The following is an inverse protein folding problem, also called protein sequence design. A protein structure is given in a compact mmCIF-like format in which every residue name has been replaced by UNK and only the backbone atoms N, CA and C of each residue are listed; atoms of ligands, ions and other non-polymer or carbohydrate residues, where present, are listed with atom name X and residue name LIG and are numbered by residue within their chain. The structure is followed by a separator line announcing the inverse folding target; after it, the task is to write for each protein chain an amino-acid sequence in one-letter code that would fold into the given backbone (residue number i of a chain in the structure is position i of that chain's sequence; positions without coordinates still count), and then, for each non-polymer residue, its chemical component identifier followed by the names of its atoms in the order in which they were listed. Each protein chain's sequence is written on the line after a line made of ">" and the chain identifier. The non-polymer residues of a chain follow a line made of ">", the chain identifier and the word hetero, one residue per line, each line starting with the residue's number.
data_IF_345022864679
#
_entry.id   IF_345022864679
#
_cell.length_a   1.000
_cell.length_b   1.000
_cell.length_c   1.000
_cell.angle_alpha   90.00
_cell.angle_beta   90.00
_cell.angle_gamma   90.00
#
_symmetry.space_group_name_H-M   'P 1'
#
loop_
_entity.id
_entity.type
_entity.pdbx_description
1 polymer ?
#
# COMPACT_ATOMS: atom_id res chain seq x y z
N UNK A 1 -25.52 65.48 -4.71
CA UNK A 1 -24.27 64.75 -5.60
C UNK A 1 -23.51 63.52 -5.04
N UNK A 2 -24.02 62.26 -5.35
CA UNK A 2 -23.59 61.37 -4.82
C UNK A 2 -22.72 60.76 -5.69
N UNK A 3 -21.89 60.44 -5.86
CA UNK A 3 -20.69 59.87 -6.85
C UNK A 3 -20.64 58.18 -6.44
N UNK A 4 -21.55 57.51 -7.25
CA UNK A 4 -21.39 55.70 -6.79
C UNK A 4 -20.29 55.14 -7.71
N UNK A 5 -19.11 54.81 -6.90
CA UNK A 5 -17.66 54.06 -7.66
C UNK A 5 -18.48 52.67 -7.31
N UNK A 6 -18.20 52.22 -8.77
CA UNK A 6 -18.68 50.68 -9.53
C UNK A 6 -17.13 50.78 -9.82
N UNK A 7 -16.45 49.85 -8.26
CA UNK A 7 -15.13 49.09 -8.62
C UNK A 7 -15.58 47.59 -9.13
N UNK A 8 -15.49 47.66 -10.94
CA UNK A 8 -15.66 46.50 -11.75
C UNK A 8 -14.52 45.62 -10.94
N UNK A 9 -14.53 44.35 -10.34
CA UNK A 9 -14.26 43.31 -9.91
C UNK A 9 -13.67 42.33 -11.53
N UNK A 10 -12.79 42.74 -11.88
CA UNK A 10 -11.85 42.22 -13.45
C UNK A 10 -11.97 41.08 -12.77
N UNK A 11 -12.38 39.72 -13.11
CA UNK A 11 -12.05 38.47 -13.25
C UNK A 11 -10.87 38.23 -13.93
N UNK A 12 -9.48 37.94 -13.15
CA UNK A 12 -8.35 37.82 -14.17
C UNK A 12 -8.47 36.36 -14.39
N UNK A 13 -9.06 35.82 -15.78
CA UNK A 13 -8.94 34.26 -15.81
C UNK A 13 -7.59 33.98 -16.52
N UNK A 14 -7.06 33.57 -15.97
CA UNK A 14 -5.13 32.91 -15.75
C UNK A 14 -5.58 31.69 -16.48
N UNK A 15 -4.97 31.98 -17.88
CA UNK A 15 -4.72 31.43 -19.08
C UNK A 15 -4.82 30.11 -18.26
N UNK A 16 -5.18 29.07 -19.15
CA UNK A 16 -4.18 27.62 -19.08
C UNK A 16 -3.58 27.67 -19.61
N UNK A 17 -2.10 27.50 -18.39
CA UNK A 17 -0.71 27.14 -19.41
C UNK A 17 -0.67 25.56 -20.02
N UNK A 18 -0.61 25.54 -20.66
CA UNK A 18 -0.43 24.79 -21.77
C UNK A 18 0.70 24.05 -21.40
N UNK A 19 0.50 23.20 -20.47
CA UNK A 19 1.89 22.63 -20.10
C UNK A 19 2.18 21.31 -20.86
N UNK A 20 2.86 21.80 -21.53
CA UNK A 20 3.76 20.31 -22.77
C UNK A 20 3.84 19.15 -21.89
N UNK A 21 3.21 18.05 -22.12
CA UNK A 21 3.24 16.96 -21.90
C UNK A 21 5.20 16.37 -21.99
N UNK A 22 5.67 15.77 -20.43
CA UNK A 22 6.90 16.12 -20.92
C UNK A 22 6.99 14.62 -21.48
N UNK A 23 8.28 14.72 -22.68
CA UNK A 23 8.87 13.68 -23.67
C UNK A 23 8.50 12.23 -22.56
N UNK A 24 8.79 10.91 -22.87
CA UNK A 24 8.57 9.80 -22.78
C UNK A 24 10.31 9.33 -22.03
N UNK A 25 10.86 9.08 -21.47
CA UNK A 25 12.42 9.10 -21.40
C UNK A 25 12.61 7.45 -21.61
N UNK A 26 12.63 7.06 -23.01
CA UNK A 26 13.13 6.20 -23.52
C UNK A 26 13.95 5.20 -22.93
N UNK A 27 15.23 5.93 -22.66
CA UNK A 27 16.71 5.27 -22.00
C UNK A 27 16.20 4.28 -20.45
N UNK A 28 15.25 5.46 -20.09
CA UNK A 28 14.83 4.82 -18.71
C UNK A 28 14.07 3.40 -19.03
N UNK A 29 12.67 3.66 -19.83
CA UNK A 29 12.07 2.57 -19.87
C UNK A 29 12.75 1.06 -20.56
N UNK A 30 13.70 1.21 -21.55
CA UNK A 30 14.14 -0.10 -21.65
C UNK A 30 14.99 -0.24 -20.61
N UNK A 31 15.83 0.50 -19.97
CA UNK A 31 16.25 0.07 -18.84
C UNK A 31 15.69 -1.15 -17.76
N UNK A 32 13.91 -0.67 -17.81
CA UNK A 32 13.66 -1.11 -16.76
C UNK A 32 12.89 -2.12 -17.41
N UNK A 33 12.77 -2.72 -18.85
CA UNK A 33 12.00 -3.53 -19.52
C UNK A 33 13.56 -4.54 -19.30
N UNK A 34 14.63 -4.15 -20.00
CA UNK A 34 15.50 -5.31 -19.40
C UNK A 34 15.58 -5.90 -18.10
N UNK A 35 15.46 -4.74 -17.20
CA UNK A 35 15.33 -5.48 -15.78
C UNK A 35 14.46 -6.79 -15.66
N UNK A 36 13.40 -6.00 -15.94
CA UNK A 36 11.96 -7.09 -15.54
C UNK A 36 12.39 -8.49 -16.57
N UNK A 37 13.07 -8.36 -17.92
CA UNK A 37 12.80 -9.43 -18.64
C UNK A 37 14.14 -10.53 -17.71
N UNK A 38 15.36 -9.98 -17.52
CA UNK A 38 16.54 -10.10 -16.71
C UNK A 38 16.18 -10.90 -15.53
N UNK A 39 15.75 -10.24 -14.54
CA UNK A 39 15.16 -10.73 -13.34
C UNK A 39 13.99 -11.91 -13.32
N UNK A 40 13.04 -11.90 -14.07
CA UNK A 40 11.89 -12.49 -14.46
C UNK A 40 12.50 -14.05 -15.04
N UNK A 41 13.65 -13.95 -16.47
CA UNK A 41 14.28 -14.85 -16.01
C UNK A 41 14.83 -16.03 -15.19
N UNK A 42 15.92 -14.88 -14.21
CA UNK A 42 16.31 -15.29 -13.32
C UNK A 42 15.39 -16.09 -12.42
N UNK A 43 14.29 -15.67 -11.58
CA UNK A 43 13.44 -15.63 -10.81
C UNK A 43 12.80 -17.18 -11.42
N UNK A 44 12.49 -17.20 -13.02
CA UNK A 44 11.81 -18.43 -13.69
C UNK A 44 12.91 -19.41 -13.69
N UNK A 45 14.08 -19.90 -13.61
CA UNK A 45 15.29 -20.51 -14.04
C UNK A 45 15.58 -21.06 -12.53
N UNK A 46 15.52 -19.75 -11.62
CA UNK A 46 15.77 -20.69 -10.17
C UNK A 46 14.55 -21.37 -9.04
N UNK A 47 13.40 -20.70 -9.34
CA UNK A 47 12.43 -20.62 -8.50
C UNK A 47 11.51 -21.39 -9.15
N UNK A 48 11.16 -21.11 -10.92
CA UNK A 48 9.66 -21.74 -11.23
C UNK A 48 8.64 -20.98 -11.57
N UNK A 49 7.88 -21.37 -12.28
CA UNK A 49 6.90 -20.93 -13.07
C UNK A 49 5.97 -19.62 -11.95
N UNK A 50 5.95 -20.29 -10.42
CA UNK A 50 4.75 -19.79 -9.78
C UNK A 50 5.17 -18.27 -9.04
N UNK A 51 6.69 -18.55 -8.66
CA UNK A 51 7.18 -17.35 -8.49
C UNK A 51 7.43 -15.89 -9.96
N UNK A 52 7.63 -16.06 -10.63
CA UNK A 52 7.58 -15.92 -12.00
C UNK A 52 6.46 -14.96 -12.42
N UNK A 53 5.27 -15.81 -12.28
CA UNK A 53 3.97 -15.13 -12.58
C UNK A 53 3.72 -14.24 -11.42
N UNK A 54 4.46 -14.41 -10.15
CA UNK A 54 3.97 -13.42 -9.23
C UNK A 54 4.99 -12.01 -9.30
N UNK A 55 5.92 -12.71 -9.94
CA UNK A 55 6.51 -10.82 -10.29
C UNK A 55 6.04 -10.72 -11.45
N UNK A 56 5.91 -10.81 -12.30
CA UNK A 56 4.60 -10.29 -13.35
C UNK A 56 3.56 -9.67 -12.86
N UNK A 57 2.98 -10.09 -12.04
CA UNK A 57 1.48 -9.51 -11.09
C UNK A 57 2.40 -8.75 -10.40
N UNK A 58 3.39 -8.49 -9.57
CA UNK A 58 4.24 -7.48 -9.17
C UNK A 58 3.99 -6.35 -10.02
N UNK A 59 5.06 -6.41 -11.31
CA UNK A 59 5.24 -5.53 -12.48
C UNK A 59 3.81 -4.87 -12.59
N UNK A 60 2.77 -5.59 -12.94
CA UNK A 60 1.32 -4.91 -13.18
C UNK A 60 1.12 -4.16 -11.88
N UNK A 61 1.24 -4.31 -10.79
CA UNK A 61 0.63 -3.77 -9.24
C UNK A 61 1.27 -2.64 -9.46
N UNK A 62 2.68 -2.45 -9.69
CA UNK A 62 3.62 -1.04 -9.64
C UNK A 62 3.41 -0.55 -10.81
N UNK A 63 2.96 -0.30 -12.07
CA UNK A 63 2.61 -0.07 -12.99
C UNK A 63 0.84 0.74 -13.01
N UNK A 64 0.38 -0.33 -12.13
CA UNK A 64 -1.04 0.30 -11.69
C UNK A 64 -1.02 1.52 -10.54
N UNK A 65 -0.23 1.25 -9.28
CA UNK A 65 0.16 2.04 -7.97
C UNK A 65 0.32 3.22 -8.85
N UNK A 66 1.56 3.40 -9.88
CA UNK A 66 1.84 4.61 -10.45
C UNK A 66 0.95 5.73 -11.06
N UNK A 67 0.35 4.90 -11.98
CA UNK A 67 -0.51 5.87 -12.81
C UNK A 67 -1.77 6.03 -12.08
N UNK A 68 -2.25 5.36 -11.42
CA UNK A 68 -3.67 5.66 -10.57
C UNK A 68 -3.67 6.33 -9.22
N UNK A 69 -1.98 6.83 -9.03
CA UNK A 69 -1.86 7.23 -7.22
C UNK A 69 -2.48 7.05 -6.49
N UNK A 70 -2.84 5.60 -6.23
CA UNK A 70 -3.42 4.73 -5.61
C UNK A 70 -2.50 4.92 -3.86
N UNK A 71 -3.16 5.63 -3.33
CA UNK A 71 -2.42 5.51 -1.84
C UNK A 71 -3.11 5.46 -0.39
N UNK A 72 -2.98 4.53 0.09
CA UNK A 72 -3.51 4.83 1.57
C UNK A 72 -3.10 5.93 2.22
N UNK A 73 -1.87 6.19 2.69
CA UNK A 73 -0.93 6.97 3.79
C UNK A 73 -2.04 8.69 2.88
N UNK A 74 -2.04 8.81 1.99
CA UNK A 74 -2.58 10.56 1.38
C UNK A 74 -3.92 10.62 1.14
N UNK A 75 -4.62 9.23 1.64
CA UNK A 75 -5.89 9.03 1.82
C UNK A 75 -6.51 9.22 2.89
N UNK A 76 -6.06 8.58 3.69
CA UNK A 76 -6.05 8.53 5.28
C UNK A 76 -5.89 9.75 5.52
N UNK A 77 -4.60 10.95 5.28
CA UNK A 77 -4.51 11.94 5.96
C UNK A 77 -5.42 12.99 5.40
N UNK A 78 -6.09 12.36 4.34
CA UNK A 78 -6.94 14.09 3.53
C UNK A 78 -8.33 14.28 4.57
N UNK A 79 -8.57 12.41 4.69
CA UNK A 79 -10.09 12.26 5.53
C UNK A 79 -9.63 12.87 6.80
N UNK A 80 -8.59 12.67 7.35
CA UNK A 80 -8.31 13.42 8.93
C UNK A 80 -8.41 14.52 8.96
N UNK A 81 -7.36 15.16 7.88
CA UNK A 81 -6.67 16.84 7.93
C UNK A 81 -8.16 17.59 7.27
N UNK A 82 -8.51 17.63 6.14
CA UNK A 82 -9.65 18.22 5.83
C UNK A 82 -10.98 17.50 5.32
N UNK A 83 -11.45 16.29 5.89
CA UNK A 83 -12.53 15.55 5.68
C UNK A 83 -12.89 15.47 4.34
N UNK A 84 -11.57 15.09 2.99
CA UNK A 84 -11.77 14.57 1.90
C UNK A 84 -11.80 13.21 2.10
N UNK A 85 -13.26 12.48 1.79
CA UNK A 85 -13.65 11.04 1.02
C UNK A 85 -13.22 10.13 0.10
N UNK A 86 -13.28 11.10 -0.89
CA UNK A 86 -12.60 10.68 -2.10
C UNK A 86 -12.12 9.24 -2.18
N UNK A 87 -10.72 9.55 -1.94
CA UNK A 87 -9.73 8.14 -2.13
C UNK A 87 -10.32 7.23 -1.24
N UNK A 88 -10.83 7.51 -0.17
CA UNK A 88 -11.48 6.22 0.95
C UNK A 88 -12.98 5.53 0.15
N UNK A 89 -13.29 6.22 -0.31
CA UNK A 89 -14.35 5.89 -1.27
C UNK A 89 -14.10 4.78 -2.45
N UNK A 90 -12.93 5.75 -2.68
CA UNK A 90 -11.73 4.59 -4.08
C UNK A 90 -11.10 3.29 -3.18
N UNK A 91 -10.74 3.28 -2.05
CA UNK A 91 -10.51 2.06 -1.18
C UNK A 91 -11.94 1.19 -0.91
N UNK A 92 -13.19 1.82 -0.48
CA UNK A 92 -14.44 0.88 -0.45
C UNK A 92 -14.70 0.01 -1.44
N UNK A 93 -14.66 0.86 -2.60
CA UNK A 93 -15.11 0.23 -3.69
C UNK A 93 -13.98 -1.01 -4.23
N UNK A 94 -12.35 -0.60 -3.67
CA UNK A 94 -11.36 -1.78 -4.22
C UNK A 94 -11.35 -3.11 -2.93
N UNK A 95 -11.89 -2.83 -2.09
CA UNK A 95 -12.25 -3.94 -1.15
C UNK A 95 -13.70 -4.60 -1.47
N UNK A 96 -14.81 -3.73 -1.96
CA UNK A 96 -16.14 -4.56 -2.67
C UNK A 96 -15.55 -5.52 -3.66
N UNK A 97 -14.97 -4.88 -4.44
CA UNK A 97 -14.37 -5.62 -5.82
C UNK A 97 -14.10 -7.14 -5.13
N UNK A 98 -12.88 -6.64 -4.76
CA UNK A 98 -11.66 -8.04 -3.80
C UNK A 98 -12.68 -8.51 -3.32
N UNK A 99 -13.55 -8.37 -2.34
CA UNK A 99 -14.68 -8.96 -1.35
C UNK A 99 -15.09 -10.23 -2.56
N UNK A 100 -15.74 -9.72 -3.53
CA UNK A 100 -16.72 -10.15 -4.30
C UNK A 100 -15.38 -10.93 -5.31
N UNK A 101 -14.95 -11.15 -5.79
CA UNK A 101 -13.69 -11.52 -6.23
C UNK A 101 -12.93 -13.22 -5.37
N UNK A 102 -12.44 -12.89 -4.00
CA UNK A 102 -12.36 -13.34 -3.14
C UNK A 102 -13.21 -14.53 -2.65
N UNK A 103 -14.39 -13.64 -2.58
CA UNK A 103 -15.77 -15.13 -2.04
C UNK A 103 -15.93 -16.39 -2.91
N UNK A 104 -15.64 -16.68 -4.06
CA UNK A 104 -16.07 -17.86 -5.19
C UNK A 104 -14.28 -18.47 -4.70
N UNK A 105 -13.03 -17.47 -5.13
CA UNK A 105 -11.90 -18.53 -4.92
C UNK A 105 -12.07 -19.25 -3.50
N UNK A 106 -11.86 -18.67 -2.52
CA UNK A 106 -11.79 -19.12 -1.33
C UNK A 106 -13.52 -20.02 -0.90
N UNK A 107 -14.13 -20.15 -1.51
CA UNK A 107 -15.31 -21.60 -1.16
C UNK A 107 -14.99 -22.23 -1.71
N UNK A 108 -14.34 -21.98 -2.65
CA UNK A 108 -13.72 -23.19 -3.89
C UNK A 108 -12.46 -24.22 -3.08
N UNK A 109 -12.07 -23.18 -2.53
CA UNK A 109 -10.96 -23.35 -1.73
C UNK A 109 -9.27 -23.90 -2.85
N UNK A 110 -10.18 -24.04 -3.81
CA UNK A 110 -8.81 -24.05 -5.60
C UNK A 110 -8.33 -22.91 -5.87
N UNK A 111 -6.94 -22.97 -5.75
CA UNK A 111 -6.05 -22.32 -6.24
C UNK A 111 -5.17 -22.56 -8.15
N UNK A 112 -4.50 -22.13 -8.28
CA UNK A 112 -3.62 -22.45 -9.62
C UNK A 112 -2.89 -23.65 -9.24
N UNK A 113 -2.71 -24.84 -10.28
CA UNK A 113 -1.99 -26.30 -9.93
C UNK A 113 -2.67 -26.94 -8.43
N UNK A 114 -3.44 -26.23 -7.91
CA UNK A 114 -4.19 -27.56 -7.26
C UNK A 114 -3.55 -26.47 -5.77
N UNK A 115 -2.69 -25.72 -5.62
CA UNK A 115 -2.68 -24.82 -4.42
C UNK A 115 -4.12 -24.33 -3.51
N UNK A 116 -4.12 -24.69 -2.54
CA UNK A 116 -4.91 -24.56 -1.99
C UNK A 116 -5.09 -23.27 -1.39
N UNK A 117 -6.41 -22.17 -1.80
CA UNK A 117 -6.87 -21.35 -1.39
C UNK A 117 -6.93 -20.94 -0.24
N UNK A 118 -5.91 -19.75 0.42
CA UNK A 118 -6.73 -19.89 2.31
C UNK A 118 -6.82 -18.02 2.85
N UNK A 119 -7.78 -18.24 3.21
CA UNK A 119 -7.96 -16.60 3.97
C UNK A 119 -6.75 -16.28 4.86
N UNK A 120 -6.50 -14.58 4.48
CA UNK A 120 -6.39 -14.21 5.70
C UNK A 120 -6.41 -13.83 7.04
N UNK A 121 -6.65 -14.72 7.78
CA UNK A 121 -6.74 -14.59 9.17
C UNK A 121 -5.67 -14.11 9.95
N UNK A 122 -5.79 -13.57 11.22
CA UNK A 122 -5.08 -13.30 12.43
C UNK A 122 -5.84 -12.60 13.46
N UNK A 123 -5.12 -13.48 14.66
CA UNK A 123 -5.49 -13.15 15.51
C UNK A 123 -5.98 -11.95 16.46
N UNK A 124 -6.89 -11.29 17.21
CA UNK A 124 -7.20 -10.02 17.90
C UNK A 124 -6.61 -10.13 19.10
N UNK A 125 -5.90 -9.42 19.01
CA UNK A 125 -5.06 -9.14 20.65
C UNK A 125 -4.08 -7.50 20.25
N UNK A 126 -3.41 -7.21 21.92
CA UNK A 126 -2.62 -5.80 22.12
C UNK A 126 -1.67 -6.03 20.60
N UNK A 127 -1.03 -7.03 19.88
CA UNK A 127 -0.30 -6.85 18.74
C UNK A 127 -1.08 -6.33 17.51
N UNK A 128 -2.21 -6.83 17.22
CA UNK A 128 -2.68 -6.13 16.45
C UNK A 128 -3.24 -4.45 16.10
N UNK A 129 -3.60 -4.01 17.87
CA UNK A 129 -3.93 -2.67 18.29
C UNK A 129 -2.59 -1.69 18.41
N UNK A 130 -1.73 -2.25 19.02
CA UNK A 130 -0.51 -1.68 18.59
C UNK A 130 -0.27 -1.04 17.45
N UNK A 131 0.42 -2.24 16.69
CA UNK A 131 1.18 -2.58 16.02
C UNK A 131 0.39 -1.78 14.63
N UNK A 132 -0.98 -1.77 14.44
CA UNK A 132 -1.63 -1.32 13.33
C UNK A 132 -1.54 0.56 13.53
N UNK A 133 -1.85 0.59 14.84
CA UNK A 133 -1.73 2.19 15.45
C UNK A 133 -0.53 2.48 15.20
N UNK A 134 0.69 1.89 15.53
CA UNK A 134 2.23 2.56 15.05
C UNK A 134 2.16 2.35 13.56
N UNK A 135 2.00 1.95 12.61
CA UNK A 135 2.13 1.79 11.68
C UNK A 135 1.19 3.06 10.72
N UNK A 136 -0.03 3.42 11.61
CA UNK A 136 -0.68 4.58 11.45
C UNK A 136 0.24 5.77 11.60
N UNK A 137 0.59 5.85 12.51
CA UNK A 137 2.01 7.09 12.78
C UNK A 137 2.95 7.01 12.15
N UNK A 138 3.27 5.61 11.33
CA UNK A 138 4.50 5.63 11.08
C UNK A 138 4.57 5.98 9.43
N UNK A 139 3.01 5.97 8.68
CA UNK A 139 2.97 6.13 7.46
C UNK A 139 2.79 7.92 7.45
N UNK A 140 2.62 8.49 8.08
CA UNK A 140 2.94 9.68 8.36
C UNK A 140 3.26 10.66 8.23
N UNK A 141 4.94 9.69 8.86
CA UNK A 141 6.07 10.05 8.93
C UNK A 141 7.13 10.08 7.97
N UNK A 142 6.82 8.80 7.50
CA UNK A 142 7.31 7.75 6.54
C UNK A 142 7.00 8.57 5.31
N UNK A 143 5.71 9.13 5.33
CA UNK A 143 5.15 9.90 4.03
C UNK A 143 4.91 8.96 2.99
N UNK A 144 4.81 7.68 3.04
CA UNK A 144 4.20 6.84 2.43
C UNK A 144 4.00 5.65 3.21
N UNK A 145 2.84 4.31 2.61
CA UNK A 145 2.83 3.23 2.93
C UNK A 145 3.94 2.35 2.81
N UNK A 146 3.73 0.83 2.97
CA UNK A 146 4.74 -0.16 2.58
C UNK A 146 4.72 -0.22 0.88
N UNK A 147 3.53 -0.69 0.33
CA UNK A 147 3.50 -0.78 -1.19
C UNK A 147 4.01 0.84 -1.95
N UNK A 148 3.35 2.00 -1.12
CA UNK A 148 3.46 3.38 -1.77
C UNK A 148 5.75 3.96 -1.40
N UNK A 149 5.70 3.14 -0.31
CA UNK A 149 7.52 3.32 -0.69
C UNK A 149 7.78 2.02 -1.98
N UNK A 150 7.74 1.38 -2.15
CA UNK A 150 8.22 0.47 -3.38
C UNK A 150 8.18 1.19 -4.86
N UNK A 151 6.39 2.03 -5.33
CA UNK A 151 6.20 2.30 -6.46
C UNK A 151 7.06 3.73 -6.31
N UNK A 152 7.34 4.25 -5.30
CA UNK A 152 7.89 5.50 -4.79
C UNK A 152 9.49 5.45 -5.01
N UNK A 153 10.31 4.01 -5.29
CA UNK A 153 11.28 3.96 -5.35
C UNK A 153 11.43 3.71 -6.86
N UNK A 154 10.66 3.22 -7.57
CA UNK A 154 10.44 2.82 -9.04
C UNK A 154 10.36 4.48 -9.50
N UNK A 155 9.69 5.15 -8.15
CA UNK A 155 9.82 6.64 -9.46
C UNK A 155 10.91 7.26 -9.27
N UNK A 156 11.85 6.70 -8.73
CA UNK A 156 12.86 8.09 -8.24
C UNK A 156 13.14 8.83 -7.27
N UNK A 157 12.00 8.24 -5.70
CA UNK A 157 12.19 9.20 -4.72
C UNK A 157 13.03 9.12 -3.99
N UNK A 158 14.14 9.05 -3.83
CA UNK A 158 15.33 8.36 -3.39
C UNK A 158 15.69 8.80 -1.87
N UNK A 159 14.66 10.00 -0.80
CA UNK A 159 14.24 10.16 0.38
C UNK A 159 13.59 8.73 0.99
N UNK A 160 12.73 8.22 0.03
CA UNK A 160 12.14 6.97 0.29
C UNK A 160 12.76 5.70 0.57
N UNK A 161 14.19 5.59 0.12
CA UNK A 161 15.13 4.82 0.56
C UNK A 161 15.55 4.51 1.83
N UNK A 162 15.32 5.60 2.79
CA UNK A 162 15.25 5.82 4.36
C UNK A 162 14.34 5.52 4.52
N UNK A 163 13.34 5.23 4.52
CA UNK A 163 11.90 4.85 5.00
C UNK A 163 11.89 3.36 4.41
N UNK A 164 12.33 3.05 3.20
CA UNK A 164 12.30 1.08 3.43
C UNK A 164 13.50 0.86 4.47
N UNK A 165 14.73 1.29 4.12
CA UNK A 165 15.74 1.19 5.47
C UNK A 165 14.91 0.87 6.91
N UNK A 166 14.59 1.86 7.59
CA UNK A 166 13.77 2.04 8.64
C UNK A 166 12.53 0.75 8.39
N UNK A 167 11.92 0.65 7.45
CA UNK A 167 11.07 -0.56 7.45
C UNK A 167 11.70 -1.99 7.68
N UNK A 168 12.70 -2.00 6.93
CA UNK A 168 13.74 -2.88 6.90
C UNK A 168 13.71 -3.58 8.36
N UNK A 169 14.69 -2.69 8.94
CA UNK A 169 15.27 -2.42 10.44
C UNK A 169 14.01 -2.89 11.17
N UNK A 170 12.71 -1.77 11.27
CA UNK A 170 11.63 -2.54 12.66
C UNK A 170 11.11 -3.74 11.99
N UNK A 171 10.82 -4.28 11.14
CA UNK A 171 10.17 -5.49 10.44
C UNK A 171 11.24 -6.38 11.33
N UNK A 172 12.40 -6.15 11.04
CA UNK A 172 13.38 -7.60 11.52
C UNK A 172 13.51 -7.16 13.23
N UNK A 173 13.36 -5.93 13.85
CA UNK A 173 13.32 -5.77 15.45
C UNK A 173 11.63 -6.53 15.76
N UNK A 174 10.73 -6.65 14.78
CA UNK A 174 9.13 -7.02 15.18
C UNK A 174 9.72 -8.64 15.04
N UNK A 175 10.33 -9.04 13.99
CA UNK A 175 10.25 -10.36 14.27
C UNK A 175 11.16 -10.66 15.29
N UNK A 176 12.27 -10.44 15.78
CA UNK A 176 12.77 -10.88 16.99
C UNK A 176 11.97 -10.46 18.32
N UNK A 177 11.37 -9.74 18.24
CA UNK A 177 10.08 -9.59 19.45
C UNK A 177 8.78 -10.20 19.01
N UNK A 178 8.55 -10.87 17.82
CA UNK A 178 7.52 -11.53 17.85
C UNK A 178 6.68 -12.13 19.01
N UNK A 179 7.60 -13.14 19.41
CA UNK A 179 6.71 -14.41 20.65
C UNK A 179 5.96 -13.87 21.43
N UNK A 180 6.97 -12.76 22.28
CA UNK A 180 6.72 -11.92 22.72
C UNK A 180 5.08 -11.10 22.83
N UNK A 181 5.07 -10.83 21.99
CA UNK A 181 3.57 -10.06 21.48
C UNK A 181 2.55 -11.15 21.54
N UNK A 182 2.93 -12.13 20.74
CA UNK A 182 2.20 -14.04 21.26
C UNK A 182 1.97 -13.68 22.49
N UNK A 183 2.57 -13.89 23.17
CA UNK A 183 1.79 -14.50 24.83
C UNK A 183 1.51 -13.40 25.13
N UNK A 184 1.58 -12.51 24.85
CA UNK A 184 0.05 -11.34 25.44
C UNK A 184 -1.23 -11.93 25.02
N UNK A 185 -2.46 -11.38 26.27
CA UNK A 185 -3.91 -12.06 25.94
C UNK A 185 -4.59 -11.61 24.42
N UNK A 186 -4.86 -12.62 24.00
CA UNK A 186 -5.72 -12.52 22.36
C UNK A 186 -6.84 -13.43 22.19
N UNK A 187 -7.66 -13.06 21.22
CA UNK A 187 -8.63 -13.94 20.67
C UNK A 187 -8.38 -14.60 19.86
N UNK A 188 -8.49 -15.88 19.20
CA UNK A 188 -9.00 -16.64 17.80
C UNK A 188 -9.02 -15.72 16.74
N UNK A 189 -8.31 -15.92 15.52
CA UNK A 189 -9.27 -15.59 14.59
C UNK A 189 -10.42 -15.51 14.30
N UNK A 190 -10.81 -14.67 14.13
CA UNK A 190 -12.47 -14.32 13.45
C UNK A 190 -12.36 -14.06 11.86
N UNK A 191 -13.18 -15.39 11.39
CA UNK A 191 -13.86 -14.69 10.20
C UNK A 191 -15.42 -14.85 10.42
N UNK A 192 -15.38 -13.32 9.35
CA UNK A 192 -16.97 -13.09 9.17
C UNK A 192 -17.87 -14.48 8.77
N UNK A 193 -17.24 -15.17 7.79
CA UNK A 193 -18.29 -16.41 7.58
C UNK A 193 -18.84 -16.97 8.37
N UNK A 194 -18.32 -17.13 9.70
CA UNK A 194 -18.65 -17.71 10.55
C UNK A 194 -20.15 -17.47 10.85
N UNK A 195 -20.27 -16.03 11.24
CA UNK A 195 -20.93 -15.05 12.24
C UNK A 195 -22.51 -15.25 10.75
N UNK A 196 -21.91 -14.91 9.66
CA UNK A 196 -23.14 -14.59 8.56
C UNK A 196 -23.57 -15.93 7.71
N UNK A 197 -23.28 -17.22 8.05
CA UNK A 197 -23.31 -18.06 7.50
C UNK A 197 -23.15 -18.68 6.21
N UNK A 198 -21.85 -18.08 6.24
CA UNK A 198 -20.79 -18.93 4.84
C UNK A 198 -20.53 -17.40 4.38
N UNK A 199 -20.03 -17.73 3.04
CA UNK A 199 -18.82 -16.31 2.12
C UNK A 199 -19.82 -15.76 1.56
N UNK A 200 -21.21 -15.88 1.18
CA UNK A 200 -22.59 -15.27 1.23
C UNK A 200 -23.05 -13.83 1.99
N UNK A 201 -23.05 -14.48 2.92
CA UNK A 201 -23.39 -13.83 3.81
C UNK A 201 -22.32 -12.83 4.55
N UNK A 202 -21.14 -12.89 4.72
CA UNK A 202 -20.21 -12.51 4.78
C UNK A 202 -19.91 -11.20 3.65
N UNK A 203 -19.99 -11.50 2.30
CA UNK A 203 -19.78 -10.43 1.80
C UNK A 203 -20.95 -9.43 1.72
N UNK A 204 -22.10 -9.78 1.59
CA UNK A 204 -23.28 -8.77 1.87
C UNK A 204 -23.22 -8.24 3.08
N UNK A 205 -22.43 -8.49 4.09
CA UNK A 205 -22.39 -7.96 5.11
C UNK A 205 -21.12 -7.07 5.04
N UNK A 206 -20.03 -7.58 4.62
CA UNK A 206 -18.82 -6.39 4.20
C UNK A 206 -19.46 -5.36 3.23
N UNK A 207 -19.99 -6.02 2.10
CA UNK A 207 -20.30 -4.46 1.04
C UNK A 207 -21.41 -3.95 2.00
N UNK A 208 -22.46 -4.07 3.22
CA UNK A 208 -23.07 -2.88 3.76
C UNK A 208 -22.39 -2.20 4.50
N UNK A 209 -21.46 -3.06 5.33
CA UNK A 209 -19.87 -2.02 6.03
C UNK A 209 -19.44 -0.68 5.45
N UNK A 210 -19.03 -1.59 4.16
CA UNK A 210 -18.42 0.00 2.97
C UNK A 210 -18.94 0.29 2.64
N UNK A 211 -20.51 0.11 2.13
CA UNK A 211 -21.57 1.25 2.24
C UNK A 211 -22.06 2.32 3.31
N UNK A 212 -22.07 1.66 4.55
CA UNK A 212 -21.82 2.50 6.13
C UNK A 212 -21.01 3.80 6.04
N UNK A 213 -19.46 3.23 5.66
CA UNK A 213 -18.36 4.15 5.31
C UNK A 213 -18.66 4.98 4.30
N UNK A 214 -19.24 4.70 3.49
CA UNK A 214 -19.18 5.26 2.24
C UNK A 214 -20.04 6.82 2.75
N UNK A 215 -21.43 6.17 3.16
CA UNK A 215 -22.04 7.13 3.84
C UNK A 215 -21.72 8.70 4.51
N UNK A 216 -20.77 7.68 5.83
CA UNK A 216 -20.43 8.29 6.60
C UNK A 216 -19.17 9.50 6.00
N UNK A 217 -18.50 9.37 5.40
CA UNK A 217 -17.78 10.69 4.44
C UNK A 217 -18.92 11.45 3.66
N UNK A 218 -19.77 10.80 3.17
CA UNK A 218 -20.75 12.18 2.70
C UNK A 218 -20.93 13.35 3.80
N UNK A 219 -21.84 12.67 4.92
CA UNK A 219 -22.18 12.95 5.74
C UNK A 219 -20.81 14.18 6.78
N UNK A 220 -19.30 13.33 7.16
CA UNK A 220 -18.26 14.37 7.04
C UNK A 220 -17.93 15.74 6.73
N UNK A 221 -18.27 15.87 4.88
CA UNK A 221 -18.09 16.48 3.47
C UNK A 221 -19.34 17.61 3.78
N UNK A 222 -20.26 17.30 4.47
CA UNK A 222 -21.69 17.84 4.00
C UNK A 222 -21.65 19.09 4.15
N UNK A 223 -20.65 20.13 5.59
CA UNK A 223 -20.88 20.84 5.84
C UNK A 223 -19.38 22.07 5.85
N UNK A 224 -18.73 21.33 4.58
CA UNK A 224 -17.16 21.91 4.26
C UNK A 224 -16.84 22.01 2.87
N UNK A 225 -16.06 23.25 3.07
CA UNK A 225 -15.61 23.27 1.63
C UNK A 225 -14.65 22.20 1.32
N UNK A 226 -14.23 21.12 0.75
CA UNK A 226 -13.51 20.24 0.59
C UNK A 226 -12.71 20.67 -0.90
N UNK A 227 -11.33 20.27 -0.54
CA UNK A 227 -10.55 20.46 -2.18
C UNK A 227 -10.90 19.70 -2.63
N UNK A 228 -11.13 19.62 -4.13
CA UNK A 228 -10.71 19.44 -5.30
C UNK A 228 -9.77 18.79 -5.69
N UNK A 229 -9.61 17.13 -5.32
CA UNK A 229 -8.41 16.53 -5.77
C UNK A 229 -8.59 15.54 -6.80
N UNK A 230 -8.53 15.89 -7.98
CA UNK A 230 -8.41 15.24 -9.55
C UNK A 230 -6.83 15.82 -9.92
N UNK A 231 -6.00 14.47 -10.27
CA UNK A 231 -5.02 14.92 -10.85
C UNK A 231 -5.22 15.48 -12.03
N UNK A 232 -4.51 16.26 -12.21
CA UNK A 232 -4.69 16.77 -14.35
C UNK A 232 -4.07 15.69 -15.10
N UNK A 233 -4.67 15.13 -16.28
CA UNK A 233 -4.36 14.41 -16.52
C UNK A 233 -3.15 14.56 -17.65
N UNK A 234 -1.98 13.32 -17.51
CA UNK A 234 -0.83 13.87 -17.82
C UNK A 234 -1.03 14.04 -19.80
N UNK A 235 -1.91 12.62 -19.77
CA UNK A 235 -1.89 12.29 -21.60
C UNK A 235 -3.70 12.59 -21.68
N UNK A 236 -3.73 12.40 -22.85
CA UNK A 236 -5.99 12.24 -23.52
C UNK A 236 -5.82 11.06 -24.65
N UNK A 237 -6.94 10.57 -24.62
CA UNK A 237 -7.20 9.30 -25.25
C UNK A 237 -6.53 7.93 -25.12
N UNK A 238 -5.49 6.98 -26.21
CA UNK A 238 -4.80 6.03 -25.68
C UNK A 238 -3.88 6.15 -25.56
N UNK A 239 -3.10 7.23 -25.46
CA UNK A 239 -2.01 7.25 -24.61
C UNK A 239 -1.78 7.61 -23.35
N UNK A 240 -3.10 7.87 -22.87
CA UNK A 240 -3.05 8.26 -20.99
C UNK A 240 -3.08 6.47 -20.32
N UNK A 241 -3.11 5.55 -21.12
CA UNK A 241 -2.91 4.47 -20.99
C UNK A 241 -1.71 3.96 -20.43
N UNK A 242 -0.63 4.67 -21.02
CA UNK A 242 0.91 4.52 -20.96
C UNK A 242 1.14 5.35 -19.95
N UNK A 243 0.89 6.79 -20.29
CA UNK A 243 1.18 7.95 -19.90
C UNK A 243 0.56 8.72 -19.44
N UNK A 244 -1.05 8.63 -18.86
CA UNK A 244 -1.39 9.59 -18.24
C UNK A 244 -2.09 9.31 -16.74
N UNK A 245 -2.57 10.18 -16.10
CA UNK A 245 -2.82 9.76 -14.90
C UNK A 245 -4.32 9.31 -14.91
N UNK A 246 -4.24 7.87 -14.25
CA UNK A 246 -5.76 7.24 -14.56
C UNK A 246 -6.55 7.93 -13.45
N UNK A 247 -8.09 7.69 -13.41
CA UNK A 247 -8.96 7.98 -12.34
C UNK A 247 -8.71 6.36 -11.36
N UNK A 248 -9.08 7.04 -9.86
CA UNK A 248 -9.10 6.39 -8.83
C UNK A 248 -9.91 4.76 -8.85
N UNK A 249 -11.13 5.42 -9.25
CA UNK A 249 -11.72 3.44 -9.42
C UNK A 249 -11.56 2.71 -10.57
N UNK A 250 -10.19 3.47 -11.75
CA UNK A 250 -9.73 2.39 -12.37
C UNK A 250 -8.48 1.68 -11.96
N UNK A 251 -7.43 2.56 -11.06
CA UNK A 251 -6.61 1.85 -9.90
C UNK A 251 -7.68 0.72 -9.11
N UNK A 252 -8.41 1.01 -8.31
CA UNK A 252 -9.16 0.04 -7.26
C UNK A 252 -9.73 -1.03 -7.90
N UNK A 253 -10.38 -0.85 -8.92
CA UNK A 253 -10.72 -2.05 -9.73
C UNK A 253 -9.72 -3.28 -10.19
N UNK A 254 -8.33 -2.33 -10.52
CA UNK A 254 -7.20 -3.28 -11.21
C UNK A 254 -6.61 -4.07 -9.73
N UNK A 255 -6.25 -3.24 -9.00
CA UNK A 255 -5.84 -3.25 -7.72
C UNK A 255 -6.15 -4.70 -7.29
N UNK A 256 -7.74 -4.33 -7.21
CA UNK A 256 -8.64 -5.98 -6.41
C UNK A 256 -8.45 -7.21 -7.60
N UNK A 257 -8.26 -6.96 -8.69
CA UNK A 257 -8.34 -7.94 -9.89
C UNK A 257 -7.07 -8.34 -9.46
N UNK A 258 -6.37 -7.63 -9.26
CA UNK A 258 -4.71 -7.97 -9.70
C UNK A 258 -4.09 -8.90 -8.24
N UNK A 259 -4.83 -8.46 -6.82
CA UNK A 259 -4.48 -9.23 -5.43
C UNK A 259 -5.35 -10.56 -5.92
N UNK A 260 -6.79 -10.56 -6.13
CA UNK A 260 -7.49 -12.04 -6.47
C UNK A 260 -6.59 -12.72 -7.32
N UNK A 261 -5.96 -12.51 -8.66
CA UNK A 261 -5.15 -13.12 -9.32
C UNK A 261 -4.01 -13.57 -8.66
N UNK A 262 -3.48 -12.74 -7.34
CA UNK A 262 -2.11 -13.17 -6.38
C UNK A 262 -2.97 -14.19 -5.31
N UNK A 263 -3.96 -14.32 -4.97
CA UNK A 263 -4.83 -15.37 -4.21
C UNK A 263 -5.02 -16.40 -4.84
N UNK A 264 -5.11 -16.80 -6.11
CA UNK A 264 -5.62 -17.83 -7.56
C UNK A 264 -3.98 -18.35 -7.73
N UNK A 265 -3.29 -17.79 -7.84
CA UNK A 265 -1.53 -17.93 -8.33
C UNK A 265 -0.96 -18.55 -6.67
N UNK A 266 -0.51 -18.10 -5.81
CA UNK A 266 -0.09 -18.40 -4.68
C UNK A 266 -0.89 -18.78 -3.55
N UNK A 267 -1.98 -19.16 -3.68
CA UNK A 267 -2.89 -19.52 -2.38
C UNK A 267 -2.98 -18.99 -1.18
N UNK A 268 -2.91 -17.31 -1.51
CA UNK A 268 -3.01 -16.68 -0.42
C UNK A 268 -2.83 -15.22 -0.99
N UNK A 269 -3.47 -14.19 -0.25
CA UNK A 269 -3.53 -12.49 -0.79
C UNK A 269 -2.35 -11.95 -1.09
N UNK A 270 -2.19 -10.64 -1.71
CA UNK A 270 -1.16 -10.13 -1.75
C UNK A 270 -0.71 -9.48 -0.21
N UNK A 271 1.09 -9.51 -0.17
CA UNK A 271 1.45 -8.75 0.90
C UNK A 271 2.99 -8.05 0.38
N UNK A 272 3.21 -7.46 1.00
CA UNK A 272 4.67 -6.54 0.75
C UNK A 272 5.34 -6.98 2.22
N UNK A 273 4.92 -6.82 3.47
CA UNK A 273 6.05 -6.49 4.76
C UNK A 273 6.63 -7.63 5.45
N UNK A 274 6.55 -9.00 4.66
CA UNK A 274 7.50 -9.94 5.34
C UNK A 274 8.20 -9.98 4.62
N UNK A 275 8.90 -9.35 2.90
CA UNK A 275 10.01 -9.34 2.53
C UNK A 275 10.73 -8.89 3.13
N UNK A 276 10.51 -7.64 3.85
CA UNK A 276 11.08 -6.65 4.80
C UNK A 276 12.09 -7.50 5.91
N UNK A 277 11.31 -8.31 6.45
CA UNK A 277 11.56 -8.98 7.58
C UNK A 277 12.37 -9.99 7.28
N UNK A 278 12.37 -10.76 6.48
CA UNK A 278 13.09 -11.40 5.25
C UNK A 278 14.39 -11.29 4.95
N UNK A 279 14.70 -9.78 4.19
CA UNK A 279 15.49 -9.22 3.80
C UNK A 279 16.68 -8.78 4.96
N UNK A 280 15.59 -8.34 5.73
CA UNK A 280 16.71 -7.73 7.28
C UNK A 280 17.55 -8.72 8.31
N UNK A 281 16.49 -10.04 8.33
CA UNK A 281 17.01 -11.04 8.87
C UNK A 281 17.91 -11.67 8.08
N UNK A 282 18.26 -11.91 6.28
CA UNK A 282 19.44 -12.49 5.96
C UNK A 282 20.36 -11.60 5.87
N UNK A 283 20.72 -10.25 5.72
CA UNK A 283 21.54 -9.43 6.17
C UNK A 283 21.89 -9.85 7.72
N UNK A 284 21.27 -9.64 8.59
CA UNK A 284 21.98 -10.57 9.87
C UNK A 284 22.65 -11.18 9.95
N UNK A 285 22.28 -12.70 9.42
CA UNK A 285 22.78 -14.00 9.18
C UNK A 285 23.85 -13.49 8.72
N UNK A 286 24.30 -12.89 7.64
CA UNK A 286 25.66 -12.62 6.80
C UNK A 286 26.91 -12.18 7.42
N UNK A 287 26.37 -11.43 9.14
CA UNK A 287 27.34 -10.64 9.80
C UNK A 287 27.74 -11.58 10.92
N UNK A 288 26.97 -13.15 10.67
CA UNK A 288 26.81 -13.86 11.61
C UNK A 288 25.89 -13.84 12.93
N UNK A 289 24.65 -12.90 13.03
CA UNK A 289 23.74 -12.94 13.53
C UNK A 289 22.72 -13.78 13.66
N UNK A 290 22.75 -14.86 14.85
CA UNK A 290 21.90 -16.38 14.72
C UNK A 290 20.45 -15.69 14.58
N UNK A 291 19.75 -15.74 13.66
CA UNK A 291 18.35 -15.06 13.55
C UNK A 291 17.46 -16.29 13.48
N UNK A 292 18.22 -17.48 13.20
CA UNK A 292 17.43 -18.82 13.42
C UNK A 292 16.55 -19.01 14.82
N UNK A 293 17.64 -18.68 15.29
CA UNK A 293 17.11 -18.88 16.76
C UNK A 293 16.13 -17.65 17.41
N UNK A 294 15.68 -17.01 16.28
CA UNK A 294 14.18 -16.53 17.09
C UNK A 294 12.71 -16.89 16.74
N UNK A 295 12.29 -16.99 17.68
CA UNK A 295 11.03 -17.74 17.83
C UNK A 295 9.61 -17.73 16.59
N UNK A 296 10.02 -16.43 15.73
CA UNK A 296 9.54 -16.13 14.18
C UNK A 296 9.74 -16.71 13.66
N UNK A 297 11.31 -17.08 13.26
CA UNK A 297 11.87 -17.98 12.24
C UNK A 297 11.40 -19.64 12.34
N UNK A 298 11.41 -20.16 14.07
CA UNK A 298 11.01 -21.30 14.35
C UNK A 298 9.64 -22.04 13.95
N UNK A 299 8.93 -21.03 13.60
CA UNK A 299 7.86 -21.37 13.19
C UNK A 299 7.96 -21.83 11.50
N UNK A 300 7.14 -23.21 11.39
CA UNK A 300 7.53 -24.01 10.36
C UNK A 300 7.28 -23.05 8.79
N UNK A 301 6.05 -23.03 8.50
CA UNK A 301 5.94 -22.08 7.64
C UNK A 301 6.70 -20.69 7.35
N UNK A 302 6.90 -20.03 8.18
CA UNK A 302 8.18 -18.78 8.17
C UNK A 302 9.65 -19.06 8.01
N UNK A 303 10.14 -20.28 8.00
CA UNK A 303 11.23 -21.54 8.10
C UNK A 303 10.95 -21.52 6.52
N UNK A 304 10.54 -22.81 6.65
CA UNK A 304 9.91 -22.88 4.88
C UNK A 304 10.55 -21.55 3.95
N UNK A 305 9.83 -20.42 4.48
CA UNK A 305 9.76 -19.19 3.45
C UNK A 305 11.42 -18.52 3.10
N UNK A 306 12.03 -18.86 4.49
CA UNK A 306 13.69 -18.32 4.85
C UNK A 306 14.55 -19.29 4.18
N UNK A 307 14.22 -20.44 3.93
CA UNK A 307 15.62 -21.41 3.25
C UNK A 307 14.23 -21.51 1.95
N UNK A 308 13.78 -21.24 1.18
CA UNK A 308 13.36 -21.24 0.24
C UNK A 308 13.88 -20.04 -0.49
N UNK A 309 14.63 -18.48 0.17
CA UNK A 309 15.14 -17.61 -0.28
C UNK A 309 14.44 -16.36 -0.88
N UNK A 310 15.23 -15.18 -1.17
CA UNK A 310 14.59 -14.13 -1.88
C UNK A 310 14.13 -13.90 -2.87
N UNK A 311 14.20 -15.15 -4.02
CA UNK A 311 13.91 -14.98 -5.46
C UNK A 311 12.53 -16.02 -5.83
N UNK A 312 12.40 -17.35 -4.40
CA UNK A 312 11.06 -17.76 -4.43
C UNK A 312 10.37 -17.79 -3.18
N UNK A 313 10.33 -16.64 -2.46
CA UNK A 313 9.29 -15.87 -1.54
C UNK A 313 8.71 -14.92 -2.41
N UNK A 314 7.14 -15.11 -2.37
CA UNK A 314 6.16 -14.52 -2.31
C UNK A 314 6.22 -12.56 -2.61
N UNK A 315 6.28 -12.47 -1.46
CA UNK A 315 6.14 -10.85 -1.56
C UNK A 315 7.54 -10.01 -1.38
N UNK A 316 9.52 -11.00 -1.84
CA UNK A 316 10.42 -10.23 -2.61
C UNK A 316 9.86 -10.23 -4.24
N UNK A 317 9.71 -11.51 -4.40
CA UNK A 317 9.32 -11.30 -6.03
C UNK A 317 8.39 -10.62 -6.28
N UNK A 318 7.22 -10.04 -6.20
CA UNK A 318 6.20 -9.25 -5.89
C UNK A 318 6.57 -7.78 -5.76
N UNK A 319 7.57 -7.36 -4.73
CA UNK A 319 7.92 -6.49 -4.35
C UNK A 319 8.91 -5.59 -5.33
N UNK A 320 9.68 -6.71 -5.61
CA UNK A 320 10.71 -6.02 -6.64
C UNK A 320 10.00 -6.05 -8.31
N UNK A 321 9.03 -6.57 -8.67
CA UNK A 321 8.27 -6.13 -10.06
C UNK A 321 7.52 -5.20 -9.46
N UNK A 322 6.79 -4.71 -8.28
CA UNK A 322 6.71 -3.17 -8.32
C UNK A 322 7.35 -2.31 -8.23
N UNK A 323 8.53 -2.10 -7.71
CA UNK A 323 9.60 -1.61 -7.93
C UNK A 323 9.72 -1.22 -9.54
N UNK A 324 10.40 -2.44 -10.07
CA UNK A 324 10.33 -2.43 -11.46
C UNK A 324 9.02 -1.75 -12.47
N UNK A 325 7.89 -2.19 -11.75
CA UNK A 325 6.81 -1.53 -12.69
C UNK A 325 6.16 -0.36 -12.84
N UNK A 326 6.53 0.29 -11.62
CA UNK A 326 6.77 1.52 -11.37
C UNK A 326 7.59 2.51 -12.06
N UNK A 327 8.89 2.13 -11.92
CA UNK A 327 10.06 2.26 -12.56
C UNK A 327 9.45 2.71 -14.93
N UNK A 328 8.69 1.76 -15.27
CA UNK A 328 8.90 1.58 -16.32
C UNK A 328 7.57 2.41 -16.40
N UNK A 329 6.58 2.15 -15.44
CA UNK A 329 4.99 3.28 -15.95
C UNK A 329 5.80 5.31 -15.73
N UNK A 330 6.65 5.18 -14.73
CA UNK A 330 6.88 6.83 -14.20
C UNK A 330 8.38 6.85 -15.42
N UNK A 331 8.93 6.46 -16.01
CA UNK A 331 9.64 6.93 -17.02
C UNK A 331 8.78 6.99 -18.42
N UNK A 332 8.05 5.93 -18.55
CA UNK A 332 6.66 6.10 -20.08
C UNK A 332 5.90 7.86 -19.87
N UNK A 333 5.55 7.97 -18.59
CA UNK A 333 5.09 8.91 -18.16
C UNK A 333 6.24 9.95 -18.44
N UNK A 334 7.28 9.97 -18.73
CA UNK A 334 8.56 11.41 -18.44
C UNK A 334 8.29 11.68 -16.79
N UNK A 335 7.64 11.07 -16.23
CA UNK A 335 7.51 11.95 -14.52
C UNK A 335 8.80 10.94 -13.84
N UNK A 336 10.12 10.10 -14.20
CA UNK A 336 11.02 9.48 -13.51
C UNK A 336 11.66 10.70 -12.93
N UNK A 337 12.24 11.13 -12.07
CA UNK A 337 13.01 11.81 -11.34
C UNK A 337 14.27 11.63 -10.18
N UNK A 338 15.06 11.36 -10.21
CA UNK A 338 16.18 11.10 -9.31
C UNK A 338 15.96 12.51 -8.03
N UNK A 339 15.63 12.24 -6.72
CA UNK A 339 15.93 13.24 -6.00
C UNK A 339 17.57 13.20 -5.19
N UNK A 340 18.16 14.11 -5.68
CA UNK A 340 19.15 14.01 -4.81
C UNK A 340 19.30 14.20 -3.59
N UNK A 341 18.66 15.66 -2.64
CA UNK A 341 18.74 16.32 -1.86
C UNK A 341 17.61 15.89 -0.90
N UNK A 342 18.18 15.41 0.18
CA UNK A 342 16.84 14.77 1.44
C UNK A 342 16.86 16.18 3.00
N UNK A 343 16.37 17.12 3.15
CA UNK A 343 16.88 17.39 4.63
C UNK A 343 16.59 16.54 5.32
N UNK A 344 17.54 16.88 6.65
CA UNK A 344 17.79 16.31 7.79
C UNK A 344 16.68 15.61 8.38
N UNK A 345 15.79 16.67 8.27
CA UNK A 345 14.50 16.89 8.88
C UNK A 345 13.59 15.70 8.27
N UNK A 346 13.68 15.62 6.98
CA UNK A 346 12.91 14.76 6.36
C UNK A 346 13.47 13.34 6.24
N UNK A 347 15.10 13.33 6.38
CA UNK A 347 15.67 12.12 6.31
C UNK A 347 15.18 10.99 7.73
N UNK A 348 15.22 12.08 9.40
CA UNK A 348 14.79 11.63 10.42
C UNK A 348 14.00 10.80 10.33
N UNK A 349 12.46 11.86 9.88
CA UNK A 349 10.87 11.50 9.68
C UNK A 349 11.06 10.54 9.04
N UNK A 350 11.63 9.87 7.91
CA UNK A 350 11.78 8.55 7.18
C UNK A 350 12.23 7.06 7.57
N UNK A 351 13.14 7.62 8.23
CA UNK A 351 13.64 6.70 9.39
C UNK A 351 12.74 5.94 10.27
N UNK A 352 12.40 6.86 11.25
CA UNK A 352 11.59 6.74 12.36
C UNK A 352 9.97 6.27 11.91
N UNK A 353 9.89 6.71 10.64
CA UNK A 353 8.03 6.12 10.19
C UNK A 353 8.39 5.18 9.75
N UNK A 354 9.45 4.49 8.87
CA UNK A 354 9.75 3.01 8.51
C UNK A 354 10.00 2.50 9.78
N UNK A 355 10.85 2.60 10.80
CA UNK A 355 10.76 1.69 12.20
C UNK A 355 9.52 1.33 12.59
N UNK A 356 9.08 2.70 12.53
CA UNK A 356 7.22 2.24 13.26
C UNK A 356 6.36 1.45 12.24
N UNK A 357 6.65 1.81 11.25
CA UNK A 357 5.45 0.40 10.12
C UNK A 357 6.06 -0.09 9.90
N UNK A 358 7.65 -1.04 10.09
CA UNK A 358 7.99 -2.15 9.54
C UNK A 358 7.57 -2.89 11.22
N UNK A 359 7.60 -2.35 12.39
CA UNK A 359 7.62 -2.88 13.50
C UNK A 359 5.98 -3.15 13.69
N UNK A 360 5.54 -2.25 13.14
CA UNK A 360 3.98 -2.26 13.57
C UNK A 360 3.00 -3.50 12.73
N UNK A 361 4.04 -3.51 11.10
CA UNK A 361 3.74 -4.27 10.40
C UNK A 361 3.92 -6.11 11.10
N UNK A 362 4.78 -5.92 11.56
CA UNK A 362 5.25 -7.56 11.99
C UNK A 362 4.35 -7.99 12.75
N UNK A 363 4.31 -6.88 14.06
CA UNK A 363 3.17 -7.63 15.30
C UNK A 363 1.75 -7.62 14.92
N UNK A 364 1.51 -6.62 13.86
CA UNK A 364 -0.34 -6.20 13.42
C UNK A 364 -0.52 -7.42 12.29
N UNK A 365 0.30 -8.26 12.10
CA UNK A 365 0.09 -9.25 11.05
C UNK A 365 0.37 -8.78 9.67
N UNK A 366 0.51 -7.57 9.25
CA UNK A 366 0.73 -6.97 7.86
C UNK A 366 0.74 -5.55 7.83
N UNK A 367 0.55 -5.29 6.70
CA UNK A 367 0.30 -3.40 6.56
C UNK A 367 -0.88 -3.38 6.02
N UNK A 368 -1.41 -1.62 5.50
CA UNK A 368 -2.42 -1.72 4.81
C UNK A 368 -2.66 -2.84 3.29
N UNK A 369 -1.53 -3.41 3.08
CA UNK A 369 -2.31 -4.18 1.99
C UNK A 369 -2.31 -5.88 2.42
N UNK A 370 -1.54 -6.66 3.55
CA UNK A 370 -1.55 -7.56 4.04
C UNK A 370 -2.62 -7.85 4.62
N UNK A 371 -2.69 -7.03 6.32
CA UNK A 371 -3.83 -7.19 6.97
C UNK A 371 -4.82 -6.37 6.61
N UNK A 372 -4.80 -5.07 6.00
CA UNK A 372 -6.17 -3.77 5.93
C UNK A 372 -6.77 -4.92 4.65
N UNK A 373 -6.16 -4.70 3.12
CA UNK A 373 -6.85 -5.27 2.22
C UNK A 373 -6.90 -6.55 2.28
N UNK A 374 -6.20 -7.32 1.92
CA UNK A 374 -6.17 -8.96 2.25
C UNK A 374 -7.07 -9.45 3.28
N UNK A 375 -6.59 -8.84 4.66
CA UNK A 375 -7.72 -9.62 5.84
C UNK A 375 -8.81 -9.44 5.26
N UNK A 376 -9.68 -7.97 5.00
CA UNK A 376 -11.08 -7.55 4.89
C UNK A 376 -11.29 -8.60 3.18
N UNK A 377 -11.02 -8.57 2.38
CA UNK A 377 -10.99 -8.88 1.29
C UNK A 377 -11.34 -10.82 1.38
N UNK A 378 -11.02 -11.41 2.90
CA UNK A 378 -10.75 -12.39 3.41
C UNK A 378 -11.71 -12.32 4.26
N UNK A 379 -12.41 -11.99 4.36
CA UNK A 379 -14.17 -11.62 5.69
C UNK A 379 -13.39 -12.11 6.80
N UNK A 380 -11.95 -11.19 7.34
CA UNK A 380 -11.58 -11.47 8.54
C UNK A 380 -11.89 -9.94 9.43
N UNK A 381 -12.15 -10.29 10.43
CA UNK A 381 -12.72 -9.49 11.64
C UNK A 381 -11.25 -8.54 11.84
N UNK A 382 -10.46 -8.87 11.85
CA UNK A 382 -8.39 -8.23 12.37
C UNK A 382 -8.54 -7.13 11.12
N UNK A 383 -8.75 -7.01 9.82
CA UNK A 383 -8.54 -6.13 8.89
C UNK A 383 -9.57 -5.14 9.21
N UNK A 384 -10.68 -4.60 9.39
CA UNK A 384 -11.37 -3.87 10.30
C UNK A 384 -10.88 -3.22 11.31
N UNK A 385 -10.83 -3.65 12.28
CA UNK A 385 -9.92 -3.31 13.20
C UNK A 385 -8.36 -2.65 13.18
N UNK A 386 -7.86 -3.39 12.50
CA UNK A 386 -6.83 -2.85 11.89
C UNK A 386 -6.39 -1.20 11.21
N UNK A 387 -7.64 -1.20 10.20
CA UNK A 387 -8.41 -0.66 9.63
C UNK A 387 -8.73 0.79 10.84
N UNK A 388 -9.35 0.63 11.42
CA UNK A 388 -9.15 1.63 12.86
C UNK A 388 -8.26 2.24 13.74
N UNK A 389 -7.61 1.51 13.88
CA UNK A 389 -6.53 1.83 14.76
C UNK A 389 -5.61 2.20 13.85
N UNK A 390 -5.43 1.96 12.86
CA UNK A 390 -4.10 2.90 11.64
C UNK A 390 -4.70 4.47 11.40
N UNK A 391 -6.39 4.79 11.52
CA UNK A 391 -6.65 5.70 11.05
C UNK A 391 -6.25 6.46 12.52
N UNK A 392 -6.39 6.20 13.58
CA UNK A 392 -5.99 6.62 14.73
C UNK A 392 -4.97 7.18 14.71
N UNK A 393 -4.01 6.10 13.97
CA UNK A 393 -2.44 6.55 14.90
C UNK A 393 -2.60 7.82 13.16
N UNK A 394 -3.17 7.43 12.39
CA UNK A 394 -2.95 8.68 11.37
C UNK A 394 -2.91 10.22 12.05
N UNK A 395 -4.71 10.10 12.55
CA UNK A 395 -4.39 11.45 13.59
C UNK A 395 -3.25 11.90 14.24
N UNK A 396 -2.57 11.08 14.86
CA UNK A 396 -1.58 11.12 16.09
C UNK A 396 -0.68 11.61 14.90
N UNK A 397 -0.13 10.82 13.99
CA UNK A 397 0.76 11.09 13.11
C UNK A 397 1.15 12.56 12.36
N UNK A 398 -0.17 13.03 12.17
CA UNK A 398 -0.42 14.30 11.58
C UNK A 398 -0.37 15.65 12.75
N UNK A 399 -0.16 15.13 13.39
CA UNK A 399 0.46 16.59 14.84
C UNK A 399 1.96 16.59 15.15
N UNK A 400 2.59 15.26 14.54
CA UNK A 400 4.28 15.31 14.49
C UNK A 400 4.45 15.62 13.34
N UNK A 401 3.56 15.64 11.83
CA UNK A 401 4.89 16.09 10.87
C UNK A 401 4.94 17.39 10.69
N UNK A 402 4.66 18.42 11.16
CA UNK A 402 5.02 19.79 11.15
C UNK A 402 6.59 19.82 12.08
N UNK A 403 6.84 19.15 12.79
CA UNK A 403 8.17 18.91 13.63
C UNK A 403 9.06 18.33 12.30
N UNK A 404 8.85 17.52 11.44
CA UNK A 404 9.87 16.67 10.49
C UNK A 404 9.85 18.04 9.13
N UNK A 405 9.08 18.79 9.01
CA UNK A 405 9.71 19.68 8.23
C UNK A 405 8.17 19.26 6.91
N UNK A 406 7.05 18.56 7.44
CA UNK A 406 6.37 18.30 6.74
C UNK A 406 4.65 18.71 6.87
N UNK A 407 4.16 19.14 5.84
CA UNK A 407 2.79 20.34 6.23
C UNK A 407 1.70 18.87 5.53
N UNK A 408 0.82 19.56 6.58
CA UNK A 408 -0.77 18.96 6.84
C UNK A 408 -1.23 19.67 5.49
N UNK A 409 -2.48 18.81 4.78
CA UNK A 409 -3.32 19.73 4.09
C UNK A 409 -4.06 20.61 4.66
N UNK A 410 -4.59 21.81 4.10
CA UNK A 410 -5.59 22.66 4.30
C UNK A 410 -6.39 22.79 3.65
N UNK A 411 -7.72 23.54 3.96
CA UNK A 411 -9.14 23.49 2.74
C UNK A 411 -8.78 24.02 1.50
N UNK A 412 -7.88 24.99 1.85
CA UNK A 412 -7.55 26.16 0.31
C UNK A 412 -6.63 25.02 -0.21
N UNK A 413 -6.28 24.01 -0.43
CA UNK A 413 -5.37 23.35 -1.17
C UNK A 413 -5.93 22.79 -1.87
N UNK A 414 -5.69 23.06 -3.28
CA UNK A 414 -5.91 22.44 -4.46
C UNK A 414 -5.46 20.94 -5.03
N UNK A 415 -4.34 20.76 -4.16
CA UNK A 415 -3.56 19.45 -4.83
C UNK A 415 -2.79 19.01 -3.58
N UNK A 416 -3.01 17.21 -3.31
CA UNK A 416 -1.96 16.68 -2.40
C UNK A 416 -1.03 16.07 -3.03
#
# INVERSE_FOLDING_TARGET
>A
MSTTDRSTHRSTRVAPVATTEPPPQARVVVIGLVAALVLGGVVYSSSGQVPAILFALGLGLGFVLFHSRFGFTSAWRQLVAVRQGKALRAHMLMLAVACTLFAPILANGIGFKDVPALPTLAPIGFGLFVGSFMFGVGMQLGGSCASGTLFAIGSGHTAILLTLGGFIGGATLGAYQFPWWMDLPSHEPVSLTQWFGGYAGAWAASLALMALVVGATYLLARNRSVPDVEPTPIAEGAARIVRGSWPLWVGALLLAALNAATLWVSGGAWGVTFAFALWGSKLLDLVGVDVLSWGFWQDPANLSKYDAGILAEKTSVMDFGIIIGALIASAAAGAFVLHRRVPLRLAVGAVIGGLLMGYGARIAFGCNIGAYFGGIASFSLHGWLWGVMAIVGTYVGLAFRPLLGLTNPKPSDSVC
#
